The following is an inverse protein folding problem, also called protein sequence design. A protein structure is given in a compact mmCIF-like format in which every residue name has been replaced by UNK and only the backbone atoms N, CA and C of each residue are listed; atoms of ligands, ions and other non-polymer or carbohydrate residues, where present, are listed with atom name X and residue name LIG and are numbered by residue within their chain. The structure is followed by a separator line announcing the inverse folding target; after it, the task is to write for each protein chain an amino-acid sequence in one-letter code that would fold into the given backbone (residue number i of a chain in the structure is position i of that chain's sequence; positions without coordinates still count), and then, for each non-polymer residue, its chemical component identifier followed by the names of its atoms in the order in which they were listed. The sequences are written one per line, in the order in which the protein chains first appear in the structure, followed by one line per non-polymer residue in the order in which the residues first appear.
data_IF_362636225781
#
_entry.id   IF_362636225781
#
_cell.length_a   1.000
_cell.length_b   1.000
_cell.length_c   1.000
_cell.angle_alpha   90.00
_cell.angle_beta   90.00
_cell.angle_gamma   90.00
#
_symmetry.space_group_name_H-M   'P 1'
#
loop_
_entity.id
_entity.type
_entity.pdbx_description
1 polymer ?
#
# COMPACT_ATOMS: atom_id res chain seq x y z
N UNK A 1 15.22 -24.20 1.60
CA UNK A 1 15.40 -24.01 0.13
C UNK A 1 16.26 -22.88 0.11
N UNK A 2 16.18 -21.36 0.63
CA UNK A 2 16.52 -20.68 0.71
C UNK A 2 18.02 -20.65 1.47
N UNK A 3 18.46 -21.42 2.58
CA UNK A 3 19.52 -21.82 3.13
C UNK A 3 20.34 -22.67 2.41
N UNK A 4 20.01 -23.76 1.66
CA UNK A 4 20.91 -24.66 0.94
C UNK A 4 21.31 -23.53 -0.66
N UNK A 5 20.58 -22.61 -1.43
CA UNK A 5 20.83 -22.03 -2.05
C UNK A 5 21.99 -20.91 -1.84
N UNK A 6 21.99 -20.65 -0.33
CA UNK A 6 22.99 -19.65 -0.19
C UNK A 6 24.00 -20.03 0.14
N UNK A 7 24.06 -21.40 0.58
CA UNK A 7 25.12 -22.31 0.77
C UNK A 7 26.08 -23.12 -0.22
N UNK A 8 24.79 -22.72 -1.71
CA UNK A 8 25.85 -23.24 -2.59
C UNK A 8 26.12 -22.17 -3.61
N UNK A 9 25.68 -20.89 -3.34
CA UNK A 9 26.02 -20.04 -3.71
C UNK A 9 28.04 -19.74 -3.82
N UNK A 10 28.36 -19.36 -5.04
CA UNK A 10 29.65 -19.07 -5.23
C UNK A 10 29.67 -17.56 -5.68
N UNK A 11 31.39 -17.08 -5.22
CA UNK A 11 31.10 -15.14 -5.00
C UNK A 11 31.63 -14.97 -4.41
N UNK A 12 32.38 -13.60 -4.17
CA UNK A 12 32.69 -12.90 -2.92
C UNK A 12 32.02 -11.76 -3.07
N UNK A 13 31.87 -10.90 -3.75
CA UNK A 13 30.85 -9.64 -4.46
C UNK A 13 29.60 -9.94 -4.33
N UNK A 14 28.67 -10.67 -5.19
CA UNK A 14 27.84 -10.99 -4.84
C UNK A 14 26.91 -12.87 -4.98
N UNK A 15 26.64 -13.74 -4.27
CA UNK A 15 25.79 -14.76 -4.30
C UNK A 15 25.35 -15.20 -5.72
N UNK A 16 26.12 -16.08 -6.09
CA UNK A 16 25.60 -16.79 -7.52
C UNK A 16 25.94 -18.16 -7.63
N UNK A 17 24.62 -18.94 -8.25
CA UNK A 17 24.11 -20.24 -8.55
C UNK A 17 24.41 -20.38 -9.71
N UNK A 18 25.31 -21.63 -10.17
CA UNK A 18 25.58 -21.90 -11.60
C UNK A 18 24.42 -22.46 -12.50
N UNK A 19 24.37 -22.29 -13.80
CA UNK A 19 23.14 -23.33 -13.61
C UNK A 19 22.87 -25.14 -13.85
N UNK A 20 24.68 -25.42 -13.70
CA UNK A 20 24.88 -26.82 -13.21
C UNK A 20 24.34 -27.25 -12.00
N UNK A 21 24.34 -26.20 -11.00
CA UNK A 21 24.48 -26.43 -9.53
C UNK A 21 22.94 -25.90 -9.35
N UNK A 22 22.27 -25.50 -9.88
CA UNK A 22 20.99 -24.77 -9.79
C UNK A 22 19.95 -26.35 -9.76
N UNK A 23 20.71 -27.37 -11.01
CA UNK A 23 19.33 -28.34 -11.32
C UNK A 23 19.95 -29.48 -10.59
N UNK A 24 20.66 -29.42 -9.25
CA UNK A 24 20.87 -30.40 -8.41
C UNK A 24 20.28 -30.30 -7.13
N UNK A 25 19.41 -28.90 -7.00
CA UNK A 25 18.65 -28.23 -5.89
C UNK A 25 17.54 -29.69 -5.94
N UNK A 26 17.65 -30.38 -4.50
CA UNK A 26 16.08 -31.22 -4.48
C UNK A 26 15.24 -30.25 -4.58
N UNK A 27 13.77 -30.62 -4.53
CA UNK A 27 12.90 -29.48 -4.82
C UNK A 27 11.68 -31.00 -4.69
N UNK A 28 10.46 -30.47 -4.11
CA UNK A 28 9.08 -31.62 -3.73
C UNK A 28 8.32 -31.28 -5.53
N UNK A 29 8.33 -32.21 -6.22
CA UNK A 29 7.52 -32.16 -6.97
C UNK A 29 6.08 -32.37 -6.81
N UNK A 30 4.62 -32.33 -6.80
CA UNK A 30 3.38 -32.82 -6.18
C UNK A 30 2.98 -32.75 -7.99
N UNK A 31 1.84 -33.75 -8.00
CA UNK A 31 0.74 -34.36 -9.13
C UNK A 31 0.90 -32.80 -9.76
N UNK A 32 0.12 -32.85 -10.80
CA UNK A 32 0.06 -31.69 -11.86
C UNK A 32 -1.20 -31.04 -11.61
N UNK A 33 -2.11 -31.57 -11.03
CA UNK A 33 -3.79 -30.99 -10.41
C UNK A 33 -3.63 -30.01 -9.61
N UNK A 34 -2.10 -30.82 -8.67
CA UNK A 34 -2.07 -29.82 -6.91
C UNK A 34 -1.28 -28.96 -7.74
N UNK A 35 -0.21 -28.91 -8.50
CA UNK A 35 0.44 -27.99 -9.28
C UNK A 35 -0.64 -26.36 -9.82
N UNK A 36 -1.66 -26.97 -10.30
CA UNK A 36 -2.38 -25.70 -10.82
C UNK A 36 -3.06 -25.27 -9.85
N UNK A 37 -3.69 -26.04 -8.81
CA UNK A 37 -4.26 -25.34 -7.85
C UNK A 37 -3.42 -24.42 -6.86
N UNK A 38 -2.05 -25.10 -6.33
CA UNK A 38 -1.53 -23.97 -5.72
C UNK A 38 -1.30 -23.06 -6.41
N UNK A 39 -0.88 -22.98 -7.77
CA UNK A 39 -0.54 -21.89 -8.97
C UNK A 39 -1.46 -20.66 -8.63
N UNK A 40 -2.54 -21.16 -9.00
CA UNK A 40 -4.11 -19.97 -9.16
C UNK A 40 -3.95 -18.99 -7.92
N UNK A 41 -4.07 -20.44 -6.70
CA UNK A 41 -4.01 -19.67 -4.84
C UNK A 41 -3.21 -18.60 -4.79
N UNK A 42 -1.82 -18.92 -5.34
CA UNK A 42 -0.36 -17.82 -4.97
C UNK A 42 -1.21 -16.36 -6.42
N UNK A 43 -1.68 -17.02 -7.57
CA UNK A 43 -1.98 -15.95 -8.52
C UNK A 43 -2.65 -15.29 -7.73
N UNK A 44 -4.16 -15.73 -7.20
CA UNK A 44 -5.12 -15.18 -6.47
C UNK A 44 -4.50 -14.03 -5.38
N UNK A 45 -3.51 -14.61 -4.42
CA UNK A 45 -3.38 -13.93 -3.23
C UNK A 45 -2.21 -12.81 -4.02
N UNK A 46 -1.44 -12.51 -4.58
CA UNK A 46 -0.12 -12.15 -5.22
C UNK A 46 -1.08 -10.81 -5.61
N UNK A 47 -2.75 -11.33 -6.82
CA UNK A 47 -3.07 -10.08 -7.17
C UNK A 47 -4.12 -9.09 -6.44
N UNK A 48 -4.54 -9.95 -4.87
CA UNK A 48 -4.61 -8.87 -3.47
C UNK A 48 -3.80 -8.44 -3.39
N UNK A 49 -2.23 -9.18 -3.04
CA UNK A 49 -1.19 -7.93 -2.75
C UNK A 49 -1.43 -7.04 -3.31
N UNK A 50 -1.18 -7.24 -4.47
CA UNK A 50 -1.26 -5.93 -5.21
C UNK A 50 -1.80 -4.80 -5.55
N UNK A 51 -3.11 -4.95 -5.21
CA UNK A 51 -4.74 -4.65 -5.47
C UNK A 51 -4.21 -3.55 -3.81
N UNK A 52 -3.64 -4.19 -2.67
CA UNK A 52 -4.06 -3.78 -1.53
C UNK A 52 -2.71 -2.45 -1.47
N UNK A 53 -1.47 -2.91 -1.81
CA UNK A 53 -0.59 -2.39 -1.81
C UNK A 53 -1.03 -0.32 -2.46
N UNK A 54 -1.62 -1.01 -4.01
CA UNK A 54 -1.61 -0.09 -4.74
C UNK A 54 -2.53 0.94 -3.85
N UNK A 55 -3.45 0.23 -3.46
CA UNK A 55 -4.29 1.19 -2.62
C UNK A 55 -3.85 1.87 -1.41
N UNK A 56 -2.95 1.56 -0.86
CA UNK A 56 -1.89 2.06 0.44
C UNK A 56 -1.45 3.07 -0.32
N UNK A 57 -0.52 3.06 -1.63
CA UNK A 57 -0.13 4.04 -2.22
C UNK A 57 -1.04 5.52 -2.16
N UNK A 58 -2.00 5.17 -2.27
CA UNK A 58 -3.00 6.71 -2.86
C UNK A 58 -3.36 6.87 -1.11
N UNK A 59 -3.20 6.91 -0.34
CA UNK A 59 -3.36 7.56 0.81
C UNK A 59 -2.45 8.37 1.09
N UNK A 60 -1.58 8.57 0.96
CA UNK A 60 -1.41 9.88 1.75
C UNK A 60 -1.67 11.48 0.36
N UNK A 61 -2.26 11.00 -1.29
CA UNK A 61 -2.62 12.04 -1.72
C UNK A 61 -4.00 12.20 -1.36
N UNK A 62 -4.73 11.11 -0.51
CA UNK A 62 -6.21 11.50 -0.32
C UNK A 62 -6.05 11.89 1.44
N UNK A 63 -4.73 11.73 1.88
CA UNK A 63 -4.59 12.99 3.11
C UNK A 63 -4.47 14.47 2.89
N UNK A 64 -3.79 14.45 1.55
CA UNK A 64 -3.67 15.93 1.53
C UNK A 64 -4.32 16.69 1.18
N UNK A 65 -5.55 16.13 0.26
CA UNK A 65 -6.49 16.60 -0.29
C UNK A 65 -8.00 16.70 0.64
N UNK A 66 -7.79 16.22 1.63
CA UNK A 66 -8.49 15.90 2.88
C UNK A 66 -8.23 17.39 3.60
N UNK A 67 -6.97 17.71 3.84
CA UNK A 67 -6.30 18.33 4.58
C UNK A 67 -6.28 19.90 4.08
N UNK A 68 -6.15 20.06 2.49
CA UNK A 68 -6.73 21.02 1.77
C UNK A 68 -8.32 21.53 1.61
N UNK A 69 -9.05 20.54 1.66
CA UNK A 69 -10.71 20.44 1.91
C UNK A 69 -11.06 21.48 3.45
N UNK A 70 -10.67 20.61 4.65
CA UNK A 70 -10.43 21.33 5.86
C UNK A 70 -10.12 22.36 6.24
N UNK A 71 -8.79 22.65 5.68
CA UNK A 71 -8.43 24.04 5.75
C UNK A 71 -8.83 25.45 4.73
N UNK A 72 -9.21 25.13 4.17
CA UNK A 72 -10.72 25.66 2.85
C UNK A 72 -11.88 25.88 3.46
N UNK A 73 -12.46 24.73 4.30
CA UNK A 73 -13.80 24.70 4.97
C UNK A 73 -13.54 25.54 6.42
N UNK A 74 -12.60 25.79 6.84
CA UNK A 74 -12.01 26.65 8.37
C UNK A 74 -11.72 27.95 8.01
N UNK A 75 -10.93 28.14 7.06
CA UNK A 75 -10.86 29.67 6.63
C UNK A 75 -12.20 30.36 5.54
N UNK A 76 -13.26 29.82 5.24
CA UNK A 76 -14.35 30.16 4.46
C UNK A 76 -15.25 30.42 5.49
N UNK A 77 -14.72 29.83 7.10
CA UNK A 77 -16.07 30.12 7.85
C UNK A 77 -17.06 29.20 8.22
N UNK A 78 -16.94 28.29 6.85
CA UNK A 78 -18.33 27.07 6.73
C UNK A 78 -18.22 26.05 7.77
N UNK A 79 -16.99 25.85 8.45
CA UNK A 79 -16.74 24.96 9.82
C UNK A 79 -17.51 25.48 11.10
N UNK A 80 -17.68 26.80 11.24
CA UNK A 80 -18.57 27.46 12.03
C UNK A 80 -19.75 28.25 11.81
N UNK A 81 -20.38 28.18 10.58
CA UNK A 81 -21.71 28.54 10.02
C UNK A 81 -22.72 28.30 11.26
N UNK A 82 -22.50 27.17 11.46
CA UNK A 82 -23.86 26.28 12.32
C UNK A 82 -23.66 26.93 13.81
N UNK A 83 -22.54 27.11 14.13
CA UNK A 83 -22.55 28.18 15.74
C UNK A 83 -22.94 29.23 15.75
N UNK A 84 -22.10 30.17 14.46
CA UNK A 84 -22.64 31.23 13.92
C UNK A 84 -24.76 31.88 14.05
N UNK A 85 -24.87 30.58 13.27
CA UNK A 85 -26.88 30.76 13.34
C UNK A 85 -27.44 30.61 14.94
N UNK A 86 -26.69 29.57 15.72
CA UNK A 86 -27.41 29.70 17.00
C UNK A 86 -27.11 30.55 17.65
N UNK A 87 -26.00 31.14 17.95
CA UNK A 87 -25.21 32.60 18.42
C UNK A 87 -26.01 34.22 17.88
N UNK A 88 -26.48 34.00 16.68
CA UNK A 88 -27.23 34.85 16.04
C UNK A 88 -26.03 36.38 15.42
N UNK A 89 -24.67 35.46 15.80
CA UNK A 89 -23.47 36.71 15.08
C UNK A 89 -23.55 36.48 13.82
N UNK A 90 -23.57 37.73 13.12
CA UNK A 90 -23.43 38.23 11.57
C UNK A 90 -22.15 38.06 10.96
N UNK A 91 -21.94 38.04 9.86
CA UNK A 91 -20.28 38.39 9.25
C UNK A 91 -20.48 39.93 9.66
N UNK A 92 -21.13 40.36 9.42
CA UNK A 92 -21.05 41.71 9.40
C UNK A 92 -21.30 42.42 10.74
N UNK A 93 -21.08 42.03 11.55
CA UNK A 93 -21.09 42.39 13.05
C UNK A 93 -19.50 43.14 13.38
N UNK A 94 -18.23 42.45 12.78
CA UNK A 94 -17.06 42.81 12.87
C UNK A 94 -16.27 44.34 11.53
N UNK A 95 -17.62 44.68 10.67
CA UNK A 95 -17.57 45.79 10.26
C UNK A 95 -17.81 47.27 10.63
N UNK A 96 -18.04 47.12 11.94
CA UNK A 96 -18.41 48.35 12.82
C UNK A 96 -17.66 48.94 14.06
N UNK A 97 -16.06 48.65 13.82
CA UNK A 97 -15.43 48.76 14.90
C UNK A 97 -14.12 49.48 13.93
#
# INVERSE_FOLDING_TARGET
MRELAESLGTGTTFKEISGSTAKTIPFILPPLAEQKVIADKLDTLLAQLENTKARLERIPQILKRFRQSVLAAAVSGRLTEEWREQNGVSDTDWDAL
#
